data_IF_217379607721
#
_entry.id   IF_217379607721
#
_cell.length_a   1.000
_cell.length_b   1.000
_cell.length_c   1.000
_cell.angle_alpha   90.00
_cell.angle_beta   90.00
_cell.angle_gamma   90.00
#
_symmetry.space_group_name_H-M   'P 1'
#
loop_
_entity.id
_entity.type
_entity.pdbx_description
1 polymer ?
#
# COMPACT_ATOMS: atom_id res chain seq x y z
N UNK A 1 29.82 -14.91 30.77
CA UNK A 1 28.28 -13.93 30.53
C UNK A 1 27.86 -13.87 29.29
N UNK A 2 27.44 -15.37 28.45
CA UNK A 2 26.84 -15.44 26.92
C UNK A 2 25.44 -14.35 27.05
N UNK A 3 25.84 -12.91 26.29
CA UNK A 3 24.71 -12.56 25.80
C UNK A 3 23.92 -12.98 24.44
N UNK A 4 22.69 -13.63 25.28
CA UNK A 4 21.93 -14.17 23.72
C UNK A 4 21.51 -12.66 23.16
N UNK A 5 22.52 -13.23 22.04
CA UNK A 5 21.44 -11.54 20.95
C UNK A 5 20.23 -12.31 20.46
N UNK A 6 19.45 -11.46 20.57
CA UNK A 6 17.97 -11.22 20.18
C UNK A 6 18.15 -10.46 19.31
N UNK A 7 18.68 -11.02 17.98
CA UNK A 7 18.41 -11.20 16.94
C UNK A 7 16.89 -10.58 16.55
N UNK A 8 16.17 -9.04 15.61
CA UNK A 8 14.78 -9.52 15.53
C UNK A 8 14.61 -10.17 14.57
N UNK A 9 13.61 -10.83 14.58
CA UNK A 9 12.97 -11.87 13.85
C UNK A 9 13.13 -10.91 12.28
N UNK A 10 13.30 -11.57 11.08
CA UNK A 10 12.87 -11.06 10.00
C UNK A 10 11.84 -10.25 9.84
N UNK A 11 11.80 -9.06 9.73
CA UNK A 11 10.54 -8.16 9.48
C UNK A 11 9.79 -8.94 7.91
N UNK A 12 8.61 -9.30 7.81
CA UNK A 12 8.60 -9.94 6.38
C UNK A 12 8.44 -8.79 5.77
N UNK A 13 8.93 -8.81 4.60
CA UNK A 13 9.03 -7.85 3.37
C UNK A 13 8.17 -7.82 2.63
N UNK A 14 7.03 -8.68 3.19
CA UNK A 14 5.83 -8.74 2.51
C UNK A 14 4.38 -8.20 3.09
N UNK A 15 3.86 -7.25 2.55
CA UNK A 15 2.21 -7.13 3.43
C UNK A 15 1.36 -7.13 2.24
N UNK A 16 0.65 -7.72 2.56
CA UNK A 16 -0.85 -8.53 1.70
C UNK A 16 -1.83 -7.91 2.22
N UNK A 17 -2.90 -6.67 1.61
CA UNK A 17 -3.58 -5.82 1.74
C UNK A 17 -4.46 -5.87 1.19
N UNK A 18 -6.25 -6.27 1.60
CA UNK A 18 -7.30 -5.95 0.92
C UNK A 18 -8.15 -4.91 1.26
N UNK A 19 -8.53 -4.14 0.36
CA UNK A 19 -9.65 -2.84 0.47
C UNK A 19 -11.32 -2.80 0.07
N UNK A 20 -12.06 -3.45 1.76
CA UNK A 20 -13.67 -4.12 1.40
C UNK A 20 -14.03 -2.70 1.70
N UNK A 21 -14.78 -1.88 0.80
CA UNK A 21 -15.81 -0.75 1.27
C UNK A 21 -17.32 -0.99 0.13
N UNK A 22 -18.24 -0.33 0.43
CA UNK A 22 -19.31 -0.25 -0.29
C UNK A 22 -19.04 0.59 -2.08
N UNK A 23 -19.84 0.38 -2.68
CA UNK A 23 -19.76 0.93 -4.14
C UNK A 23 -19.34 2.20 -4.05
N UNK A 24 -18.72 2.94 -4.79
CA UNK A 24 -18.34 3.92 -4.73
C UNK A 24 -17.66 4.93 -3.06
N UNK A 25 -17.52 4.10 -2.68
CA UNK A 25 -16.54 4.38 -1.48
C UNK A 25 -14.93 4.93 -1.39
N UNK A 26 -14.50 5.05 -2.87
CA UNK A 26 -13.42 5.71 -2.85
C UNK A 26 -12.31 4.40 -2.73
N UNK A 27 -12.57 3.20 -2.54
CA UNK A 27 -11.34 1.89 -3.29
C UNK A 27 -10.09 2.18 -4.13
N UNK A 28 -10.54 2.65 -5.18
CA UNK A 28 -9.64 2.84 -6.29
C UNK A 28 -8.71 4.25 -5.83
N UNK A 29 -9.33 5.03 -5.29
CA UNK A 29 -8.70 6.57 -5.05
C UNK A 29 -7.85 5.77 -3.72
N UNK A 30 -7.64 4.89 -2.71
CA UNK A 30 -7.42 5.28 -1.50
C UNK A 30 -6.20 4.11 -1.99
N UNK A 31 -6.12 3.03 -2.86
CA UNK A 31 -5.17 2.03 -3.44
C UNK A 31 -4.25 3.21 -4.20
N UNK A 32 -4.81 4.07 -5.24
CA UNK A 32 -3.75 4.86 -5.89
C UNK A 32 -2.95 5.53 -5.39
N UNK A 33 -3.59 6.39 -3.68
CA UNK A 33 -2.78 6.94 -2.65
C UNK A 33 -1.64 6.34 -2.31
N UNK A 34 -1.91 4.75 -1.62
CA UNK A 34 -0.85 4.11 -0.97
C UNK A 34 0.25 3.60 -1.79
N UNK A 35 -0.39 3.91 -2.95
CA UNK A 35 0.64 3.07 -4.38
C UNK A 35 2.16 4.72 -4.54
N UNK A 36 1.20 5.74 -4.46
CA UNK A 36 2.05 6.92 -5.06
C UNK A 36 2.62 6.89 -3.61
N UNK A 37 2.36 7.08 -2.15
CA UNK A 37 2.59 7.04 -1.05
C UNK A 37 4.14 6.49 -1.05
N UNK A 38 4.15 5.00 -1.55
CA UNK A 38 4.89 4.22 -1.71
C UNK A 38 6.04 3.81 -2.45
N UNK A 39 5.96 5.25 -3.59
CA UNK A 39 6.84 5.61 -4.53
C UNK A 39 6.74 4.32 -5.77
N UNK A 40 5.64 3.84 -5.87
CA UNK A 40 5.52 2.89 -7.10
C UNK A 40 4.67 3.75 -8.36
N UNK A 41 4.39 5.22 -8.00
CA UNK A 41 3.30 5.80 -9.08
C UNK A 41 3.99 6.89 -8.89
N UNK A 42 4.54 7.64 -9.86
CA UNK A 42 5.13 9.03 -10.06
C UNK A 42 3.71 10.27 -9.49
N UNK A 43 2.97 10.28 -9.83
CA UNK A 43 1.31 11.12 -9.72
C UNK A 43 0.74 9.64 -9.39
N UNK A 44 -0.50 10.31 -8.23
CA UNK A 44 -1.77 9.06 -8.07
C UNK A 44 -3.00 9.51 -9.25
N UNK A 45 -3.03 8.64 -9.98
CA UNK A 45 -4.30 8.60 -10.77
C UNK A 45 -5.63 9.28 -10.28
N UNK A 46 -6.28 10.21 -10.83
CA UNK A 46 -7.59 10.49 -10.54
C UNK A 46 -8.70 9.72 -11.34
N UNK A 47 -9.48 8.89 -10.30
CA UNK A 47 -10.75 8.35 -10.54
C UNK A 47 -11.81 9.85 -11.25
N UNK A 48 -11.62 10.84 -10.62
CA UNK A 48 -12.82 12.24 -11.58
C UNK A 48 -12.46 12.43 -13.07
N UNK A 49 -11.16 11.75 -13.33
CA UNK A 49 -10.22 12.36 -14.34
C UNK A 49 -10.06 11.26 -15.61
N UNK A 50 -10.45 10.43 -14.85
CA UNK A 50 -10.86 9.17 -15.95
C UNK A 50 -9.13 8.65 -16.01
N UNK A 51 -8.40 8.70 -15.26
CA UNK A 51 -6.88 8.30 -15.65
C UNK A 51 -6.08 7.01 -15.15
N UNK A 52 -7.30 6.74 -15.21
CA UNK A 52 -7.01 5.15 -14.03
C UNK A 52 -6.76 3.65 -14.96
N UNK A 53 -5.86 3.49 -15.12
CA UNK A 53 -5.15 2.09 -15.47
C UNK A 53 -5.55 0.94 -15.04
N UNK A 54 -6.52 -0.09 -15.28
CA UNK A 54 -6.72 -1.27 -14.98
C UNK A 54 -5.22 -2.30 -15.91
#
# INVERSE_FOLDING_TARGET
MHSHDLRPAPARDHLNLGVLAHVDAGKTSLTERLLHAAGLLDEPGSVDAGTTRT
#
